data_IF_229694731381
#
_entry.id   IF_229694731381
#
_cell.length_a   1.000
_cell.length_b   1.000
_cell.length_c   1.000
_cell.angle_alpha   90.00
_cell.angle_beta   90.00
_cell.angle_gamma   90.00
#
_symmetry.space_group_name_H-M   'P 1'
#
loop_
_entity.id
_entity.type
_entity.pdbx_description
1 polymer ?
#
# COMPACT_ATOMS: atom_id res chain seq x y z
N UNK A 1 -18.50 7.36 -14.39
CA UNK A 1 -16.62 7.20 -14.58
C UNK A 1 -15.92 5.93 -13.98
N UNK A 2 -15.49 5.87 -14.69
CA UNK A 2 -14.67 4.47 -13.86
C UNK A 2 -13.57 5.04 -13.26
N UNK A 3 -13.66 4.39 -12.12
CA UNK A 3 -12.92 4.78 -10.72
C UNK A 3 -11.22 4.09 -11.45
N UNK A 4 -10.40 4.72 -10.72
CA UNK A 4 -9.05 4.63 -10.76
C UNK A 4 -8.69 3.68 -10.02
N UNK A 5 -7.75 2.35 -9.73
CA UNK A 5 -7.48 1.21 -8.95
C UNK A 5 -8.74 0.80 -8.25
N UNK A 6 -9.37 0.14 -9.41
CA UNK A 6 -10.71 -0.46 -8.61
C UNK A 6 -10.61 -2.12 -8.18
N UNK A 7 -9.61 -2.86 -8.22
CA UNK A 7 -9.17 -3.86 -7.70
C UNK A 7 -8.86 -3.66 -5.96
N UNK A 8 -8.41 -2.66 -5.93
CA UNK A 8 -7.66 -2.02 -4.66
C UNK A 8 -9.43 -1.74 -3.80
N UNK A 9 -10.14 -0.78 -4.32
CA UNK A 9 -11.34 -0.34 -3.93
C UNK A 9 -12.12 -2.10 -3.41
N UNK A 10 -12.13 -2.74 -4.14
CA UNK A 10 -13.28 -3.82 -3.89
C UNK A 10 -12.43 -4.49 -3.01
N UNK A 11 -11.47 -4.74 -2.75
CA UNK A 11 -10.35 -5.49 -1.64
C UNK A 11 -10.93 -4.69 -0.90
N UNK A 12 -10.96 -3.42 -0.40
CA UNK A 12 -11.18 -2.98 1.20
C UNK A 12 -12.71 -2.50 1.04
N UNK A 13 -13.44 -2.61 0.41
CA UNK A 13 -14.80 -3.19 0.06
C UNK A 13 -15.00 -4.18 1.17
N UNK A 14 -14.61 -5.05 0.72
CA UNK A 14 -14.54 -6.58 0.65
C UNK A 14 -14.31 -6.38 2.70
N UNK A 15 -13.51 -6.20 2.98
CA UNK A 15 -12.82 -5.98 3.75
C UNK A 15 -13.36 -5.37 4.98
N UNK A 16 -14.27 -3.88 4.89
CA UNK A 16 -14.69 -3.16 5.76
C UNK A 16 -16.70 -3.71 5.56
N UNK A 17 -17.07 -4.49 4.60
CA UNK A 17 -18.06 -5.54 5.14
C UNK A 17 -17.85 -6.44 5.82
N UNK A 18 -16.84 -7.19 5.93
CA UNK A 18 -16.36 -8.55 6.78
C UNK A 18 -16.44 -7.90 8.11
N UNK A 19 -15.90 -6.61 8.40
CA UNK A 19 -16.23 -6.00 9.58
C UNK A 19 -17.34 -5.38 9.80
N UNK A 20 -18.52 -5.43 9.27
CA UNK A 20 -19.69 -5.30 9.19
C UNK A 20 -20.16 -3.86 8.93
N UNK A 21 -19.43 -3.13 8.16
CA UNK A 21 -19.12 -1.48 8.02
C UNK A 21 -20.06 -1.26 6.68
N UNK A 22 -20.75 -0.91 7.39
CA UNK A 22 -21.89 -0.19 5.92
C UNK A 22 -21.23 0.62 4.85
N UNK A 23 -20.82 0.15 3.86
CA UNK A 23 -19.84 1.07 3.24
C UNK A 23 -20.66 1.44 1.92
N UNK A 24 -20.34 3.40 2.00
CA UNK A 24 -20.91 3.96 1.55
C UNK A 24 -20.34 4.86 -0.12
N UNK A 25 -21.23 5.22 -1.08
CA UNK A 25 -20.27 5.71 -2.14
C UNK A 25 -18.79 6.54 -2.25
N UNK A 26 -19.33 7.57 -0.77
CA UNK A 26 -17.74 8.38 -0.34
C UNK A 26 -16.88 7.64 -0.34
N UNK A 27 -17.12 6.35 0.98
CA UNK A 27 -16.34 5.55 1.23
C UNK A 27 -15.39 4.68 0.52
N UNK A 28 -15.99 4.06 -1.16
CA UNK A 28 -15.21 4.25 -2.26
C UNK A 28 -14.62 5.15 -2.82
N UNK A 29 -15.17 6.22 -3.20
CA UNK A 29 -14.49 7.43 -3.54
C UNK A 29 -13.29 7.68 -2.89
N UNK A 30 -13.00 7.70 -1.57
CA UNK A 30 -12.26 8.16 -0.67
C UNK A 30 -10.83 7.54 -1.01
N UNK A 31 -11.25 5.69 -0.83
CA UNK A 31 -9.96 4.87 -1.02
C UNK A 31 -9.57 4.89 -2.29
N UNK A 32 -10.15 5.29 -3.73
CA UNK A 32 -10.29 5.62 -5.00
C UNK A 32 -8.86 6.53 -5.21
N UNK A 33 -9.39 7.95 -4.44
CA UNK A 33 -8.90 9.46 -4.28
C UNK A 33 -7.51 8.85 -3.85
N UNK A 34 -7.83 8.44 -2.43
CA UNK A 34 -6.30 8.64 -1.95
C UNK A 34 -5.61 7.03 -2.25
N UNK A 35 -5.75 6.22 -3.16
CA UNK A 35 -4.69 5.61 -3.82
C UNK A 35 -4.17 6.11 -4.81
N UNK A 36 -5.13 7.10 -5.36
CA UNK A 36 -4.51 7.73 -6.49
C UNK A 36 -3.27 8.46 -6.74
N UNK A 37 -4.04 9.50 -5.35
CA UNK A 37 -2.88 10.56 -5.01
C UNK A 37 -1.59 10.01 -4.16
N UNK A 38 -1.43 8.74 -3.25
CA UNK A 38 -0.63 7.96 -2.59
C UNK A 38 0.37 7.58 -3.41
N UNK A 39 -0.08 7.15 -4.90
CA UNK A 39 0.42 6.80 -5.65
C UNK A 39 1.43 7.47 -6.15
N UNK A 40 0.73 8.76 -6.64
CA UNK A 40 1.51 9.77 -7.59
C UNK A 40 2.62 10.03 -6.66
N UNK A 41 2.15 10.48 -5.03
CA UNK A 41 3.07 11.28 -4.44
C UNK A 41 4.21 10.28 -3.93
N UNK A 42 4.17 9.18 -4.15
CA UNK A 42 5.27 7.89 -3.86
C UNK A 42 6.02 7.92 -4.90
N UNK A 43 5.54 7.99 -6.00
CA UNK A 43 6.11 7.60 -6.97
C UNK A 43 7.06 9.42 -7.43
N UNK A 44 6.92 10.42 -7.32
CA UNK A 44 7.62 11.70 -7.68
C UNK A 44 8.60 11.61 -6.39
N UNK A 45 8.41 10.94 -4.86
CA UNK A 45 9.45 10.58 -4.08
C UNK A 45 10.37 9.56 -4.13
N UNK A 46 10.05 8.16 -4.80
CA UNK A 46 10.85 7.51 -4.77
C UNK A 46 11.49 7.60 -6.45
N UNK A 47 11.41 7.45 -7.65
CA UNK A 47 11.60 7.57 -8.76
C UNK A 47 12.13 8.99 -9.25
N UNK A 48 11.79 9.75 -8.90
CA UNK A 48 12.03 11.44 -9.05
C UNK A 48 12.89 12.02 -7.94
N UNK A 49 13.01 11.74 -6.91
CA UNK A 49 13.60 12.35 -5.87
C UNK A 49 12.84 13.62 -5.39
N UNK A 50 11.79 13.86 -6.07
CA UNK A 50 11.19 15.34 -5.43
C UNK A 50 10.15 15.04 -4.03
N UNK A 51 11.02 15.35 -3.12
CA UNK A 51 10.69 15.48 -1.91
C UNK A 51 9.58 16.61 -0.93
N UNK A 52 9.70 17.94 -1.74
CA UNK A 52 8.14 18.42 -1.69
C UNK A 52 7.02 18.25 -2.24
N UNK A 53 6.48 16.96 -0.99
CA UNK A 53 5.24 16.58 -0.99
C UNK A 53 3.59 17.05 -1.21
N UNK A 54 4.58 17.95 -0.41
CA UNK A 54 3.07 19.17 0.00
C UNK A 54 2.71 20.06 -1.04
N UNK A 55 3.89 20.46 -1.73
CA UNK A 55 3.44 21.09 -2.79
C UNK A 55 2.42 20.42 -4.14
N UNK A 56 2.43 19.00 -4.18
CA UNK A 56 2.00 18.37 -5.10
C UNK A 56 0.47 18.01 -4.72
N UNK A 57 0.84 17.77 -3.22
CA UNK A 57 -0.94 17.41 -2.62
C UNK A 57 -1.11 18.93 -2.72
N UNK A 58 -1.11 19.76 -1.79
CA UNK A 58 -1.98 21.16 -2.39
C UNK A 58 -2.38 21.55 -3.85
N UNK A 59 -1.71 20.89 -5.11
CA UNK A 59 -2.41 21.14 -6.13
C UNK A 59 -3.45 19.90 -6.34
N UNK A 60 -3.11 19.01 -6.17
CA UNK A 60 -4.16 17.90 -6.54
C UNK A 60 -5.31 18.10 -5.55
N UNK A 61 -5.52 18.75 -4.15
CA UNK A 61 -6.20 19.16 -3.51
C UNK A 61 -6.97 20.32 -3.84
N UNK A 62 -6.61 21.35 -5.08
CA UNK A 62 -6.76 22.24 -5.49
C UNK A 62 -7.56 21.67 -6.76
N UNK A 63 -7.55 20.20 -7.68
CA UNK A 63 -8.23 20.30 -8.47
C UNK A 63 -7.24 20.39 -9.52
N UNK A 64 -5.78 20.65 -9.71
CA UNK A 64 -5.06 20.77 -10.33
C UNK A 64 -4.25 19.18 -10.65
N UNK A 65 -3.71 19.00 -11.77
CA UNK A 65 -2.91 18.23 -12.28
C UNK A 65 -1.04 17.99 -11.71
N UNK A 66 -0.78 16.50 -11.11
CA UNK A 66 0.67 16.43 -11.69
C UNK A 66 1.43 15.43 -12.06
N UNK A 67 2.54 15.26 -12.28
CA UNK A 67 2.92 14.05 -12.81
C UNK A 67 2.04 12.85 -12.03
N UNK A 68 2.52 11.99 -12.85
CA UNK A 68 1.70 10.49 -13.03
C UNK A 68 -0.26 10.53 -12.65
N UNK A 69 -0.86 11.81 -12.14
CA UNK A 69 -2.40 12.03 -12.21
C UNK A 69 -2.60 13.25 -13.45
N UNK A 70 -3.83 12.87 -13.93
CA UNK A 70 -4.15 13.31 -15.05
C UNK A 70 -5.14 14.39 -14.60
N UNK A 71 -5.79 15.50 -15.61
CA UNK A 71 -7.02 16.56 -15.34
C UNK A 71 -8.22 15.98 -14.35
N UNK A 72 -8.35 14.57 -15.58
CA UNK A 72 -9.87 14.03 -14.55
C UNK A 72 -9.69 13.25 -12.86
N UNK A 73 -8.64 12.80 -12.95
CA UNK A 73 -8.36 12.38 -11.90
C UNK A 73 -7.83 13.33 -10.92
N UNK A 74 -7.18 14.53 -11.28
CA UNK A 74 -7.23 16.29 -10.46
C UNK A 74 -8.50 16.05 -9.46
N UNK A 75 -9.66 16.46 -10.33
CA UNK A 75 -10.71 16.60 -10.33
C UNK A 75 -11.47 16.18 -9.54
N UNK A 76 -11.35 14.57 -9.67
CA UNK A 76 -11.93 13.48 -9.25
C UNK A 76 -11.40 13.61 -7.74
N UNK A 77 -10.38 13.60 -7.77
CA UNK A 77 -9.20 13.60 -6.22
C UNK A 77 -9.88 14.95 -5.20
N UNK A 78 -10.19 16.18 -5.98
CA UNK A 78 -10.44 17.20 -5.48
C UNK A 78 -12.14 17.18 -5.28
N UNK A 79 -12.66 16.61 -5.86
CA UNK A 79 -14.17 16.97 -5.68
C UNK A 79 -14.56 15.55 -4.48
N UNK A 80 -13.57 14.26 -4.59
CA UNK A 80 -14.13 13.22 -3.02
C UNK A 80 -13.32 13.99 -1.85
N UNK A 81 -12.33 15.17 -2.15
CA UNK A 81 -12.24 16.19 -1.02
C UNK A 81 -12.71 16.78 -0.33
N UNK A 82 -13.29 17.29 -1.32
CA UNK A 82 -14.49 18.48 -0.85
C UNK A 82 -15.53 17.90 -0.42
N UNK A 83 -16.01 16.73 -0.60
CA UNK A 83 -16.91 16.07 0.26
C UNK A 83 -17.01 15.40 1.62
N UNK A 84 -15.33 15.33 2.03
CA UNK A 84 -14.98 14.96 3.15
C UNK A 84 -15.19 15.85 4.55
N UNK A 85 -15.44 15.51 5.75
CA UNK A 85 -15.36 16.13 6.67
C UNK A 85 -14.44 16.76 6.71
N UNK A 86 -14.35 17.95 7.90
CA UNK A 86 -13.13 19.08 8.02
C UNK A 86 -12.31 18.24 8.59
N UNK A 87 -12.34 17.25 9.88
CA UNK A 87 -11.41 16.91 10.48
C UNK A 87 -10.37 15.60 9.40
N UNK A 88 -11.23 14.72 8.64
CA UNK A 88 -10.91 13.72 7.44
C UNK A 88 -9.57 14.65 6.48
N UNK A 89 -10.15 16.27 6.00
CA UNK A 89 -9.93 16.70 5.15
C UNK A 89 -8.28 17.41 5.77
N UNK A 90 -8.64 17.70 7.12
CA UNK A 90 -7.09 18.02 7.67
C UNK A 90 -5.91 16.83 7.73
N UNK A 91 -6.75 15.73 8.01
CA UNK A 91 -5.64 14.14 8.18
C UNK A 91 -5.45 13.91 6.67
N UNK A 92 -6.15 14.27 5.85
CA UNK A 92 -5.62 14.10 4.29
C UNK A 92 -4.45 15.01 3.46
N UNK A 93 -4.98 16.61 3.98
CA UNK A 93 -3.76 17.52 3.89
C UNK A 93 -2.59 16.92 4.60
N UNK A 94 -2.82 16.75 5.93
CA UNK A 94 -1.68 16.14 6.86
C UNK A 94 -0.57 15.16 6.24
N UNK A 95 -1.21 14.20 6.22
CA UNK A 95 -0.92 13.04 5.70
C UNK A 95 -0.23 13.11 4.12
N UNK A 96 -0.75 13.54 3.28
CA UNK A 96 -0.46 14.14 1.54
C UNK A 96 1.29 15.15 1.50
N UNK A 97 0.88 15.33 2.64
CA UNK A 97 2.62 16.70 2.87
C UNK A 97 3.68 16.20 3.57
N UNK A 98 3.52 14.97 4.12
CA UNK A 98 4.54 14.55 4.90
C UNK A 98 5.13 12.89 4.40
N UNK A 99 4.72 12.63 3.50
CA UNK A 99 5.43 11.31 2.82
C UNK A 99 6.41 11.85 2.24
N UNK A 100 7.14 13.09 1.70
CA UNK A 100 8.23 13.16 1.69
C UNK A 100 9.29 13.13 2.59
N UNK A 101 9.01 14.00 3.51
CA UNK A 101 9.81 13.83 4.99
C UNK A 101 10.17 12.38 5.40
N UNK A 102 9.03 11.55 5.09
CA UNK A 102 9.41 10.41 5.73
C UNK A 102 10.42 9.59 4.82
N UNK A 103 10.67 9.93 3.45
CA UNK A 103 11.76 9.57 2.86
C UNK A 103 13.06 9.79 3.33
N UNK A 104 12.71 11.16 3.57
CA UNK A 104 13.85 11.85 4.14
C UNK A 104 14.13 10.89 5.65
N UNK A 105 13.91 11.02 6.42
CA UNK A 105 13.82 10.74 7.81
C UNK A 105 14.49 9.20 7.79
N UNK A 106 13.87 8.36 6.65
CA UNK A 106 14.44 6.64 6.31
C UNK A 106 15.59 6.88 5.99
N UNK A 107 16.16 8.13 5.41
CA UNK A 107 17.61 7.72 4.91
C UNK A 107 18.72 8.45 5.77
N UNK A 108 17.82 9.61 6.97
CA UNK A 108 18.78 9.92 8.25
C UNK A 108 19.06 8.69 9.43
N UNK A 109 17.70 8.02 9.40
CA UNK A 109 17.74 6.85 9.79
C UNK A 109 19.50 6.13 10.61
N UNK A 110 20.06 6.32 11.52
CA UNK A 110 21.22 5.98 12.17
C UNK A 110 21.28 4.34 12.37
N UNK A 111 20.05 3.92 12.96
CA UNK A 111 20.37 2.55 13.31
C UNK A 111 19.08 1.60 12.69
N UNK A 112 18.63 0.46 12.93
CA UNK A 112 17.26 -0.46 12.35
C UNK A 112 16.51 -0.24 12.88
N UNK A 113 16.48 0.36 14.22
CA UNK A 113 15.59 0.67 15.56
C UNK A 113 14.89 1.80 15.13
N UNK A 114 15.70 2.86 14.85
CA UNK A 114 14.78 4.23 14.04
C UNK A 114 14.78 4.21 13.12
N UNK A 115 14.52 3.28 12.14
CA UNK A 115 14.28 2.78 10.75
C UNK A 115 12.97 2.47 10.62
N UNK A 116 12.78 1.25 11.51
CA UNK A 116 12.03 0.63 11.82
C UNK A 116 10.61 1.56 12.30
N UNK A 117 10.70 2.77 13.27
CA UNK A 117 10.39 3.58 13.98
C UNK A 117 9.54 4.73 12.82
N UNK A 118 10.51 4.90 12.12
CA UNK A 118 10.02 6.10 10.12
C UNK A 118 8.84 5.16 9.81
N UNK A 119 9.05 3.79 9.40
CA UNK A 119 8.76 3.01 8.32
C UNK A 119 7.00 2.44 9.71
N UNK A 120 7.41 2.46 10.83
CA UNK A 120 5.55 2.84 11.13
C UNK A 120 4.64 3.88 11.06
N UNK A 121 5.85 5.11 11.61
CA UNK A 121 5.27 6.21 11.26
C UNK A 121 4.23 6.39 10.27
N UNK A 122 5.09 6.27 9.17
CA UNK A 122 4.39 6.29 7.45
C UNK A 122 3.26 5.49 7.49
N UNK A 123 3.26 4.48 7.61
CA UNK A 123 2.36 3.12 7.71
C UNK A 123 1.04 3.83 8.48
N UNK A 124 1.55 4.27 9.51
CA UNK A 124 0.18 5.34 10.23
C UNK A 124 -0.52 6.12 8.83
N UNK A 125 0.17 6.82 8.11
CA UNK A 125 -0.02 8.06 7.78
C UNK A 125 -1.16 7.28 6.48
N UNK A 126 -0.39 6.60 6.34
CA UNK A 126 -0.63 5.86 5.23
C UNK A 126 -3.00 4.83 5.52
N UNK A 127 -2.75 4.87 6.61
CA UNK A 127 -3.70 4.00 7.22
C UNK A 127 -4.74 5.29 7.36
N UNK A 128 -4.04 6.10 7.54
CA UNK A 128 -4.67 7.58 7.68
C UNK A 128 -6.09 7.86 6.82
N UNK A 129 -5.48 7.73 5.90
CA UNK A 129 -5.82 8.11 4.28
C UNK A 129 -6.96 7.21 4.01
N UNK A 130 -6.74 6.33 4.73
CA UNK A 130 -7.61 4.85 3.92
C UNK A 130 -8.81 4.61 5.07
N UNK A 131 -8.73 5.61 6.30
CA UNK A 131 -9.76 5.21 7.50
C UNK A 131 -11.23 5.58 6.61
N UNK A 132 -11.92 5.00 6.81
CA UNK A 132 -13.14 5.17 6.89
C UNK A 132 -13.98 6.48 7.52
N UNK A 133 -14.94 7.29 7.53
CA UNK A 133 -15.33 8.08 8.42
C UNK A 133 -16.09 7.54 9.37
N UNK A 134 -15.88 7.66 10.78
CA UNK A 134 -16.74 7.22 11.99
C UNK A 134 -17.08 8.25 12.78
N UNK A 135 -18.28 8.93 12.40
CA UNK A 135 -19.01 10.28 13.00
C UNK A 135 -19.96 9.23 14.12
N UNK A 136 -19.98 9.63 15.33
CA UNK A 136 -20.83 9.23 16.02
C UNK A 136 -22.47 9.25 16.40
N UNK A 137 -22.74 10.21 15.12
CA UNK A 137 -24.29 9.98 14.62
C UNK A 137 -25.05 8.62 13.64
N UNK A 138 -23.85 7.60 13.05
CA UNK A 138 -23.45 6.63 12.17
C UNK A 138 -24.24 5.62 13.03
N UNK A 139 -24.91 4.52 12.48
CA UNK A 139 -24.92 3.22 13.43
C UNK A 139 -24.31 1.87 13.27
N UNK A 140 -23.06 2.25 12.58
CA UNK A 140 -22.24 1.18 12.53
C UNK A 140 -20.71 2.08 12.98
N UNK A 141 -20.66 3.22 13.71
CA UNK A 141 -19.40 3.75 14.25
C UNK A 141 -18.50 2.81 14.78
N UNK A 142 -19.00 1.92 15.72
CA UNK A 142 -18.45 0.94 16.36
C UNK A 142 -17.52 0.15 15.35
N UNK A 143 -18.19 -0.51 14.25
CA UNK A 143 -17.98 -1.27 13.42
C UNK A 143 -16.57 -0.23 12.80
N UNK A 144 -16.94 0.88 12.59
CA UNK A 144 -15.67 1.54 11.39
C UNK A 144 -15.18 1.58 12.50
N UNK A 145 -15.43 1.81 13.45
CA UNK A 145 -13.63 2.28 14.66
C UNK A 145 -12.66 1.01 14.82
N UNK A 146 -13.16 -0.45 14.77
CA UNK A 146 -12.61 -1.60 14.94
C UNK A 146 -11.67 -1.46 13.38
N UNK A 147 -12.71 -1.51 12.10
CA UNK A 147 -12.25 -1.23 10.64
C UNK A 147 -10.74 -0.74 10.94
N UNK A 148 -10.94 0.87 11.61
CA UNK A 148 -10.15 2.33 10.69
C UNK A 148 -8.92 1.05 12.01
N UNK A 149 -9.38 0.56 13.17
CA UNK A 149 -7.99 0.34 14.18
C UNK A 149 -7.24 -0.91 13.17
N UNK A 150 -7.84 -1.94 12.76
CA UNK A 150 -7.19 -2.88 11.87
C UNK A 150 -6.79 -2.58 10.35
N UNK A 151 -7.10 -1.64 9.83
CA UNK A 151 -6.70 -0.87 8.76
C UNK A 151 -5.18 -0.61 9.35
N UNK A 152 -5.40 0.44 10.16
CA UNK A 152 -3.39 0.81 10.97
C UNK A 152 -2.97 -0.57 11.41
N UNK A 153 -3.21 -1.46 11.90
CA UNK A 153 -2.39 -2.60 12.48
C UNK A 153 -1.93 -3.53 10.91
N UNK A 154 -2.93 -3.39 9.64
CA UNK A 154 -2.65 -4.13 8.65
C UNK A 154 -1.37 -3.37 7.97
N UNK A 155 -1.69 -2.26 7.65
CA UNK A 155 -0.39 -1.07 7.09
C UNK A 155 1.17 -1.02 7.58
N UNK A 156 1.05 -0.57 9.17
CA UNK A 156 2.02 -1.40 9.97
C UNK A 156 2.56 -2.84 9.21
N UNK A 157 1.72 -4.00 9.62
CA UNK A 157 2.82 -5.43 9.27
C UNK A 157 2.71 -5.73 7.53
N UNK A 158 2.31 -4.86 6.72
CA UNK A 158 2.45 -4.91 5.54
C UNK A 158 4.05 -4.19 5.64
N UNK A 159 3.82 -2.70 5.86
CA UNK A 159 5.43 -1.90 5.48
C UNK A 159 6.33 -2.84 6.47
N UNK A 160 6.34 -3.33 7.55
CA UNK A 160 7.45 -3.81 7.77
C UNK A 160 7.69 -5.34 7.16
N UNK A 161 6.46 -6.30 6.75
CA UNK A 161 6.75 -7.44 6.10
C UNK A 161 8.32 -6.91 4.49
N UNK A 162 7.27 -6.12 4.11
CA UNK A 162 7.58 -5.79 2.66
C UNK A 162 9.32 -4.78 2.81
N UNK A 163 9.72 -4.36 4.14
CA UNK A 163 11.12 -4.07 4.50
C UNK A 163 11.67 -4.95 4.60
N UNK A 164 11.04 -6.18 5.42
CA UNK A 164 11.99 -7.19 5.67
C UNK A 164 12.19 -7.75 4.33
N UNK A 165 11.34 -8.00 3.52
CA UNK A 165 11.46 -8.77 2.19
C UNK A 165 12.48 -8.17 1.47
N UNK A 166 12.70 -6.83 1.53
CA UNK A 166 13.53 -6.16 0.41
C UNK A 166 14.70 -5.03 1.19
N UNK A 167 14.95 -5.67 2.11
CA UNK A 167 15.94 -4.83 3.26
C UNK A 167 17.32 -4.59 2.67
N UNK A 168 17.59 -5.76 1.90
CA UNK A 168 19.44 -5.93 1.05
C UNK A 168 18.85 -5.01 0.32
N UNK A 169 17.87 -5.14 -0.75
CA UNK A 169 17.01 -4.80 -2.30
C UNK A 169 17.38 -3.00 -2.13
N UNK A 170 16.48 -2.15 -0.76
CA UNK A 170 16.37 -0.97 -0.41
C UNK A 170 17.90 -0.20 -0.51
N UNK A 171 18.93 -1.38 0.66
CA UNK A 171 20.08 -0.42 0.76
C UNK A 171 21.17 -0.27 -0.60
N UNK A 172 20.89 -1.50 -1.41
CA UNK A 172 21.79 -1.69 -2.83
C UNK A 172 20.95 -0.42 -3.44
N UNK A 173 19.41 -0.17 -3.46
CA UNK A 173 19.02 0.62 -4.32
C UNK A 173 19.34 2.52 -3.91
N UNK A 174 19.71 2.16 -2.49
CA UNK A 174 20.17 3.86 -2.08
C UNK A 174 18.75 4.54 -1.35
N UNK A 175 18.14 3.62 -1.02
CA UNK A 175 16.36 3.88 -0.32
C UNK A 175 17.01 3.65 0.86
N UNK A 176 17.58 3.19 1.68
CA UNK A 176 18.08 3.09 2.71
C UNK A 176 19.82 3.04 3.28
N UNK A 177 19.87 3.94 4.25
CA UNK A 177 21.49 4.27 4.47
C UNK A 177 22.16 3.45 5.25
N UNK A 178 21.60 2.65 6.32
CA UNK A 178 21.83 1.81 7.01
C UNK A 178 21.99 0.31 5.95
N UNK A 179 23.20 -0.21 6.61
CA UNK A 179 23.90 -1.41 6.19
C UNK A 179 23.36 -2.80 6.67
N UNK A 180 22.67 -3.51 5.67
CA UNK A 180 21.65 -4.69 6.20
C UNK A 180 23.18 -6.03 6.58
N UNK A 181 22.90 -6.02 8.10
CA UNK A 181 23.33 -6.85 9.15
C UNK A 181 22.11 -8.35 9.40
N UNK A 182 23.21 -9.40 10.04
CA UNK A 182 22.24 -10.21 10.33
C UNK A 182 21.35 -10.13 11.59
N UNK A 183 21.81 -9.49 12.66
CA UNK A 183 21.62 -8.60 13.69
C UNK A 183 20.36 -7.85 13.20
N UNK A 184 20.34 -6.62 12.10
CA UNK A 184 19.18 -6.07 12.29
C UNK A 184 18.41 -6.74 11.54
N UNK A 185 18.35 -7.75 10.09
CA UNK A 185 17.62 -8.91 10.00
C UNK A 185 16.70 -9.35 11.11
N UNK A 186 17.03 -9.59 12.09
CA UNK A 186 16.41 -9.86 13.29
C UNK A 186 15.77 -9.50 14.00
N UNK A 187 16.09 -8.20 14.30
CA UNK A 187 15.37 -7.21 14.78
C UNK A 187 14.23 -6.32 14.18
N UNK A 188 14.35 -6.48 12.71
CA UNK A 188 13.28 -5.92 11.73
C UNK A 188 11.82 -7.17 11.80
N UNK A 189 12.86 -8.44 11.66
CA UNK A 189 11.65 -9.54 11.79
C UNK A 189 11.58 -10.01 13.06
N UNK A 190 12.20 -9.70 13.97
CA UNK A 190 11.34 -9.87 15.72
C UNK A 190 9.65 -8.60 15.41
N UNK A 191 10.23 -7.22 15.39
CA UNK A 191 9.22 -6.48 15.31
C UNK A 191 8.10 -7.07 13.77
N UNK A 192 8.65 -7.24 12.48
CA UNK A 192 7.12 -7.45 11.86
C UNK A 192 6.32 -8.95 12.66
N UNK A 193 7.11 -9.95 12.86
CA UNK A 193 6.53 -11.15 13.46
C UNK A 193 5.73 -10.38 14.89
N UNK A 194 5.66 -9.98 15.54
CA UNK A 194 5.30 -8.85 16.48
C UNK A 194 3.59 -8.46 15.86
N UNK A 195 4.11 -7.69 15.15
CA UNK A 195 2.81 -7.20 14.15
C UNK A 195 1.90 -7.60 13.31
N UNK A 196 2.31 -8.90 12.99
CA UNK A 196 1.82 -9.88 12.16
C UNK A 196 0.94 -10.77 12.93
N UNK A 197 1.88 -11.27 14.21
CA UNK A 197 0.82 -11.66 15.37
C UNK A 197 -0.33 -10.56 15.93
N UNK A 198 -0.09 -10.09 16.29
CA UNK A 198 -1.14 -9.10 16.37
C UNK A 198 -1.93 -8.36 15.42
N UNK A 199 -1.91 -8.41 14.19
CA UNK A 199 -3.03 -8.23 12.99
C UNK A 199 -3.35 -9.79 12.95
N UNK A 200 -3.45 -10.74 12.73
CA UNK A 200 -3.78 -11.72 13.05
C UNK A 200 -4.70 -12.50 13.84
N UNK A 201 -4.43 -12.04 15.29
CA UNK A 201 -5.70 -11.75 16.53
C UNK A 201 -6.88 -10.92 15.98
N UNK A 202 -6.31 -10.01 15.83
CA UNK A 202 -7.87 -8.93 15.24
C UNK A 202 -8.53 -9.24 13.82
N UNK A 203 -8.02 -9.96 13.05
CA UNK A 203 -8.69 -10.54 11.36
C UNK A 203 -9.45 -10.70 11.60
N UNK A 204 -10.78 -10.41 11.04
CA UNK A 204 -11.69 -11.95 10.98
C UNK A 204 -11.64 -12.80 10.10
N UNK A 205 -12.06 -14.00 10.06
CA UNK A 205 -11.87 -15.12 9.29
C UNK A 205 -12.21 -15.27 7.79
N UNK A 206 -13.09 -14.23 7.60
CA UNK A 206 -13.53 -14.31 5.93
C UNK A 206 -12.25 -13.67 5.39
N UNK A 207 -11.33 -12.75 5.85
CA UNK A 207 -10.15 -11.94 5.68
C UNK A 207 -9.29 -12.99 4.87
N UNK A 208 -8.91 -13.57 6.11
CA UNK A 208 -8.05 -14.66 6.00
C UNK A 208 -8.36 -15.93 4.75
N UNK A 209 -9.82 -16.64 5.13
CA UNK A 209 -10.04 -17.30 3.64
C UNK A 209 -9.69 -16.53 2.57
N UNK A 210 -10.12 -15.46 2.34
CA UNK A 210 -9.83 -14.45 0.84
C UNK A 210 -8.46 -14.47 0.56
N UNK A 211 -7.43 -13.90 1.68
CA UNK A 211 -6.05 -13.82 1.61
C UNK A 211 -5.38 -14.89 1.17
N UNK A 212 -5.93 -16.43 1.92
CA UNK A 212 -4.92 -17.51 1.77
C UNK A 212 -5.94 -17.78 0.33
N UNK A 213 -7.08 -17.65 0.13
CA UNK A 213 -7.66 -18.62 -1.13
C UNK A 213 -7.10 -17.55 -2.36
N UNK A 214 -6.55 -16.46 -2.37
CA UNK A 214 -5.81 -15.78 -3.20
C UNK A 214 -4.78 -16.06 -3.38
N UNK A 215 -3.53 -16.37 -1.97
CA UNK A 215 -2.46 -16.88 -2.23
C UNK A 215 -2.49 -18.03 -3.11
N UNK A 216 -3.53 -19.25 -2.66
CA UNK A 216 -2.78 -20.92 -3.21
C UNK A 216 -3.52 -20.44 -4.85
N UNK A 217 -4.41 -19.52 -5.18
CA UNK A 217 -4.77 -19.49 -6.41
C UNK A 217 -3.27 -18.74 -7.05
N UNK A 218 -3.20 -17.59 -7.13
CA UNK A 218 -1.34 -17.40 -7.47
C UNK A 218 -0.51 -18.65 -7.63
N UNK A 219 0.12 -19.11 -6.79
CA UNK A 219 0.56 -20.03 -6.41
C UNK A 219 0.08 -21.20 -7.49
N UNK A 220 -1.27 -21.74 -8.03
CA UNK A 220 -1.37 -22.44 -8.71
C UNK A 220 -1.40 -21.73 -9.75
N UNK A 221 -1.86 -20.81 -10.09
CA UNK A 221 -1.17 -20.37 -11.86
C UNK A 221 0.34 -19.90 -11.98
N UNK A 222 0.99 -19.59 -11.06
CA UNK A 222 2.66 -20.10 -10.96
C UNK A 222 3.24 -21.09 -11.42
N UNK A 223 2.60 -22.69 -10.81
CA UNK A 223 2.42 -24.24 -11.31
C UNK A 223 1.87 -24.70 -12.49
N UNK A 224 1.00 -24.11 -12.72
CA UNK A 224 -0.07 -24.11 -14.06
C UNK A 224 0.86 -23.30 -15.26
N UNK A 225 1.39 -22.41 -15.29
CA UNK A 225 2.61 -21.97 -16.29
C UNK A 225 3.09 -23.23 -16.94
N UNK A 226 2.74 -23.76 -17.62
CA UNK A 226 4.08 -24.36 -18.32
C UNK A 226 5.59 -23.88 -18.28
N UNK A 227 6.36 -24.90 -17.60
CA UNK A 227 8.03 -24.24 -18.71
C UNK A 227 7.50 -24.73 -20.20
N UNK A 228 7.66 -23.43 -20.52
CA UNK A 228 8.24 -23.08 -22.25
C UNK A 228 9.45 -23.68 -21.66
N UNK A 229 9.68 -25.49 -21.98
CA UNK A 229 10.56 -25.99 -22.54
C UNK A 229 10.60 -25.94 -23.76
N UNK A 230 11.58 -25.23 -24.40
CA UNK A 230 12.25 -24.54 -25.64
C UNK A 230 11.97 -25.76 -26.97
N UNK A 231 10.77 -24.88 -27.00
CA UNK A 231 10.55 -25.25 -28.83
C UNK A 231 11.82 -25.34 -29.43
N UNK A 232 13.40 -24.48 -29.37
CA UNK A 232 14.50 -24.75 -29.58
C UNK A 232 15.11 -26.02 -29.31
N UNK A 233 14.73 -26.56 -28.59
CA UNK A 233 15.34 -28.00 -28.21
C UNK A 233 14.53 -28.94 -29.74
N UNK A 234 13.40 -29.19 -29.66
CA UNK A 234 13.03 -30.16 -30.51
C UNK A 234 13.59 -29.47 -32.29
N UNK A 235 13.58 -28.46 -32.35
CA UNK A 235 14.26 -28.47 -33.80
C UNK A 235 15.39 -29.05 -33.97
N UNK A 236 16.31 -28.61 -33.30
CA UNK A 236 17.78 -29.10 -33.21
C UNK A 236 18.18 -30.66 -33.01
N UNK A 237 16.87 -31.42 -32.36
CA UNK A 237 16.94 -33.01 -32.63
C UNK A 237 16.58 -33.48 -34.06
N UNK A 238 15.60 -32.56 -34.71
CA UNK A 238 15.15 -33.07 -35.75
C UNK A 238 15.78 -32.55 -37.40
N UNK A 239 17.20 -31.87 -37.10
CA UNK A 239 17.80 -31.53 -38.26
C UNK A 239 19.57 -32.18 -38.41
N UNK A 240 19.57 -33.69 -37.56
CA UNK A 240 20.71 -34.14 -37.16
C UNK A 240 19.99 -35.90 -37.95
N UNK A 241 19.33 -36.31 -38.32
CA UNK A 241 18.77 -37.15 -38.69
C UNK A 241 18.61 -37.31 -40.39
N UNK A 242 19.10 -36.35 -41.07
CA UNK A 242 18.79 -35.98 -42.40
C UNK A 242 19.72 -36.17 -43.58
N UNK A 243 21.40 -36.60 -42.85
CA UNK A 243 22.53 -36.96 -43.79
C UNK A 243 22.72 -37.94 -43.19
N UNK A 244 22.19 -39.06 -44.35
CA UNK A 244 22.85 -40.14 -45.10
C UNK A 244 22.45 -40.46 -46.36
#
# INVERSE_FOLDING_TARGET
MAHPHQKSTHLLKSCAQSFEVAVNPLDVDKWSAGFTMAKALDTLVDEDHEYDSGAYAARLLAGESIPYVNDEEAIFIRTTYDALSDPSKEQWQHSAANLGAFAIKRLEASTIEDYIEVVCDESHLMADVLKVESDEARRDTAQRQVFNAWMDQMGQTAYLCDTLSDFIRDHNEGNMSITPTARGAVILARHALKELFRFTQVTPLPIYTAMTQRAVTKTLEKVQRPAFFSTQFIKQASAHTSSK
#
